data_IF_258443076759
#
_entry.id   IF_258443076759
#
_cell.length_a   1.000
_cell.length_b   1.000
_cell.length_c   1.000
_cell.angle_alpha   90.00
_cell.angle_beta   90.00
_cell.angle_gamma   90.00
#
_symmetry.space_group_name_H-M   'P 1'
#
loop_
_entity.id
_entity.type
_entity.pdbx_description
1 polymer ?
#
# COMPACT_ATOMS: atom_id res chain seq x y z
N UNK A 1 -55.04 -30.03 -10.69
CA UNK A 1 -53.97 -30.16 -10.97
C UNK A 1 -53.45 -29.03 -9.74
N UNK A 2 -52.35 -29.63 -8.90
CA UNK A 2 -51.80 -28.98 -8.35
C UNK A 2 -50.27 -28.38 -9.30
N UNK A 3 -50.32 -26.93 -9.13
CA UNK A 3 -49.32 -26.46 -9.75
C UNK A 3 -48.03 -26.66 -8.80
N UNK A 4 -46.78 -26.91 -8.81
CA UNK A 4 -45.65 -27.22 -7.62
C UNK A 4 -44.77 -25.89 -8.23
N UNK A 5 -44.66 -24.80 -7.46
CA UNK A 5 -43.73 -24.15 -7.46
C UNK A 5 -42.27 -24.63 -7.79
N UNK A 6 -41.16 -24.46 -8.20
CA UNK A 6 -39.95 -24.83 -7.84
C UNK A 6 -39.32 -23.63 -7.59
N UNK A 7 -39.44 -23.05 -6.27
CA UNK A 7 -38.28 -21.99 -5.78
C UNK A 7 -37.20 -22.54 -5.98
N UNK A 8 -35.99 -22.04 -7.13
CA UNK A 8 -34.57 -22.05 -7.21
C UNK A 8 -34.35 -21.11 -5.98
N UNK A 9 -33.72 -21.65 -4.84
CA UNK A 9 -33.16 -20.61 -4.29
C UNK A 9 -31.89 -20.02 -4.93
N UNK A 10 -31.68 -19.10 -4.60
CA UNK A 10 -30.44 -18.52 -5.53
C UNK A 10 -29.06 -18.42 -4.26
N UNK A 11 -28.57 -20.18 -4.28
CA UNK A 11 -27.42 -19.89 -3.67
C UNK A 11 -26.40 -18.68 -3.42
N UNK A 12 -26.49 -17.22 -2.64
CA UNK A 12 -25.56 -16.60 -2.46
C UNK A 12 -24.10 -17.66 -2.86
N UNK A 13 -23.32 -17.32 -3.58
CA UNK A 13 -21.83 -17.83 -3.51
C UNK A 13 -21.05 -16.84 -2.58
N UNK A 14 -20.22 -18.00 -1.36
CA UNK A 14 -19.67 -17.41 -0.53
C UNK A 14 -18.39 -16.73 -0.83
N UNK A 15 -18.30 -14.93 -0.70
CA UNK A 15 -16.41 -14.65 -1.03
C UNK A 15 -15.45 -15.43 -0.25
N UNK A 16 -14.69 -15.28 -1.14
CA UNK A 16 -13.30 -16.08 -0.92
C UNK A 16 -12.04 -14.96 -0.32
N UNK A 17 -11.04 -15.63 0.35
CA UNK A 17 -9.48 -14.81 0.31
C UNK A 17 -8.73 -15.19 -0.76
N UNK A 18 -8.08 -14.21 -1.61
CA UNK A 18 -6.69 -14.67 -1.90
C UNK A 18 -5.64 -14.30 -1.48
N UNK A 19 -5.03 -15.17 -1.33
CA UNK A 19 -3.51 -15.42 -0.45
C UNK A 19 -2.54 -15.89 -1.52
N UNK A 20 -1.28 -15.39 -0.84
CA UNK A 20 -0.18 -16.00 -2.27
C UNK A 20 0.83 -14.89 -0.94
N UNK A 21 2.55 -15.74 -1.80
CA UNK A 21 3.56 -14.73 -1.80
C UNK A 21 4.21 -14.56 -2.50
N UNK A 22 4.75 -12.76 -2.50
CA UNK A 22 5.61 -12.13 -3.38
C UNK A 22 7.10 -12.47 -2.70
N UNK A 23 7.62 -12.81 -4.44
CA UNK A 23 9.25 -13.13 -4.07
C UNK A 23 10.06 -12.22 -5.31
N UNK A 24 11.55 -11.95 -4.30
CA UNK A 24 12.61 -10.97 -5.20
C UNK A 24 13.45 -12.57 -5.91
N UNK A 25 13.84 -11.95 -7.22
CA UNK A 25 14.38 -12.84 -7.87
C UNK A 25 15.73 -11.63 -8.31
N UNK A 26 16.88 -12.18 -8.24
CA UNK A 26 18.10 -11.13 -7.77
C UNK A 26 18.42 -10.64 -6.58
N UNK A 27 19.49 -10.26 -6.72
CA UNK A 27 20.35 -9.82 -5.36
C UNK A 27 20.26 -8.31 -5.78
N UNK A 28 18.82 -7.49 -4.43
CA UNK A 28 19.34 -6.09 -4.77
C UNK A 28 20.26 -5.63 -4.22
N UNK A 29 20.99 -4.18 -4.55
CA UNK A 29 21.45 -3.27 -4.40
C UNK A 29 21.55 -3.12 -2.99
N UNK A 30 22.50 -3.36 -2.05
CA UNK A 30 22.78 -2.82 -0.60
C UNK A 30 22.01 -1.36 -0.10
N UNK A 31 21.68 -1.49 0.55
CA UNK A 31 20.43 -0.34 1.57
C UNK A 31 21.85 0.78 1.70
N UNK A 32 21.52 1.94 1.69
CA UNK A 32 22.43 2.58 1.70
C UNK A 32 22.03 3.57 3.68
N UNK A 33 23.60 3.76 3.77
CA UNK A 33 22.74 4.92 5.49
C UNK A 33 22.08 5.68 4.83
N UNK A 34 21.14 6.64 5.83
CA UNK A 34 20.61 7.53 5.36
C UNK A 34 21.48 8.80 6.40
N UNK A 35 22.83 9.36 5.98
CA UNK A 35 23.64 10.26 6.89
C UNK A 35 22.71 11.51 6.95
N UNK A 36 21.95 11.93 6.01
CA UNK A 36 21.16 13.13 6.86
C UNK A 36 20.32 12.93 7.76
N UNK A 37 20.07 11.71 7.74
CA UNK A 37 18.85 11.53 9.28
C UNK A 37 20.14 11.22 9.66
N UNK A 38 21.69 10.31 9.96
CA UNK A 38 22.29 10.14 11.12
C UNK A 38 22.78 11.78 11.51
N UNK A 39 23.25 12.82 10.90
CA UNK A 39 24.11 13.89 11.03
C UNK A 39 22.88 15.05 11.32
N UNK A 40 21.38 14.78 11.79
CA UNK A 40 20.86 15.56 11.74
C UNK A 40 20.40 15.74 13.16
N UNK A 41 20.42 16.67 13.97
CA UNK A 41 20.70 17.00 15.37
C UNK A 41 19.69 16.43 16.47
N UNK A 42 18.28 16.44 15.87
CA UNK A 42 17.46 16.20 16.52
C UNK A 42 16.95 14.57 15.61
N UNK A 43 16.69 14.69 14.75
CA UNK A 43 16.38 13.27 14.14
C UNK A 43 17.07 11.88 14.26
N UNK A 44 18.63 11.98 13.99
CA UNK A 44 19.44 11.16 14.51
C UNK A 44 19.53 10.43 15.82
N UNK A 45 18.98 11.28 16.52
CA UNK A 45 18.78 10.57 18.30
C UNK A 45 18.17 9.91 18.53
N UNK A 46 16.75 10.08 17.59
CA UNK A 46 15.49 9.43 17.82
C UNK A 46 15.64 7.38 17.34
N UNK A 47 16.73 7.86 16.94
CA UNK A 47 17.41 5.83 16.16
C UNK A 47 18.27 5.99 17.42
N UNK A 48 18.39 4.47 17.94
CA UNK A 48 19.24 4.19 18.46
C UNK A 48 20.22 2.74 17.26
N UNK A 49 19.60 2.46 16.12
CA UNK A 49 20.13 2.26 14.99
C UNK A 49 20.71 2.75 14.08
N UNK A 50 21.44 2.61 13.26
CA UNK A 50 21.60 3.31 11.88
C UNK A 50 20.89 3.15 10.96
N UNK A 51 19.76 3.90 10.33
CA UNK A 51 19.05 4.24 9.58
C UNK A 51 19.39 4.01 7.71
N UNK A 52 18.73 3.06 7.28
CA UNK A 52 19.06 2.82 6.00
C UNK A 52 18.07 3.25 4.75
N UNK A 53 18.07 3.38 3.78
CA UNK A 53 17.13 3.34 2.82
C UNK A 53 16.76 1.91 3.02
N UNK A 54 15.33 1.81 2.47
CA UNK A 54 14.26 0.72 2.82
C UNK A 54 14.12 0.49 0.86
N UNK A 55 14.35 0.37 0.20
CA UNK A 55 13.84 0.12 -1.33
C UNK A 55 13.80 -1.25 -2.23
N UNK A 56 13.98 -2.12 -1.03
CA UNK A 56 13.81 -3.49 -0.78
C UNK A 56 13.43 -3.97 0.44
N UNK A 57 12.99 -4.68 1.06
CA UNK A 57 12.46 -5.23 2.12
C UNK A 57 12.51 -6.39 1.81
N UNK A 58 13.44 -7.43 1.83
CA UNK A 58 13.63 -8.90 1.59
C UNK A 58 13.68 -9.72 3.01
N UNK A 59 12.94 -10.10 3.34
CA UNK A 59 12.51 -11.23 4.24
C UNK A 59 12.88 -12.35 4.35
N UNK A 60 12.09 -13.30 4.56
CA UNK A 60 12.74 -15.04 4.83
C UNK A 60 12.46 -15.53 3.33
N UNK A 61 13.24 -16.45 2.84
CA UNK A 61 13.10 -16.89 1.90
C UNK A 61 12.79 -16.04 0.64
N UNK A 62 13.59 -14.83 0.30
CA UNK A 62 13.00 -14.17 -0.48
C UNK A 62 12.20 -13.40 -0.50
N UNK A 63 11.46 -13.36 0.60
CA UNK A 63 9.67 -12.89 0.22
C UNK A 63 10.22 -10.83 0.20
N UNK A 64 9.51 -10.42 -0.76
CA UNK A 64 9.56 -9.01 -0.41
C UNK A 64 8.39 -8.46 -0.14
N UNK A 65 8.89 -7.45 0.89
CA UNK A 65 7.77 -6.25 1.38
C UNK A 65 7.49 -5.60 0.35
N UNK A 66 6.40 -4.87 0.78
CA UNK A 66 6.15 -3.60 0.40
C UNK A 66 5.88 -3.79 -1.06
N UNK A 67 4.94 -4.41 -1.60
CA UNK A 67 4.59 -5.03 -2.71
C UNK A 67 3.00 -4.65 -2.39
N UNK A 68 2.69 -3.81 -3.35
CA UNK A 68 0.84 -3.27 -3.65
C UNK A 68 0.07 -4.49 -4.73
N UNK A 69 -0.76 -4.97 -3.96
CA UNK A 69 -1.14 -6.06 -4.56
C UNK A 69 -2.72 -5.52 -5.34
N UNK A 70 -3.16 -5.50 -6.58
CA UNK A 70 -4.66 -4.42 -6.14
C UNK A 70 -5.62 -5.92 -7.62
N UNK A 71 -6.76 -5.68 -7.25
CA UNK A 71 -7.45 -6.38 -8.12
C UNK A 71 -8.30 -6.01 -9.22
N UNK A 72 -7.74 -6.05 -10.64
CA UNK A 72 -8.36 -5.50 -11.41
C UNK A 72 -10.06 -6.54 -12.45
N UNK A 73 -10.80 -5.64 -12.57
CA UNK A 73 -12.39 -6.19 -12.90
C UNK A 73 -13.26 -6.58 -11.55
N UNK A 74 -12.77 -6.24 -10.56
CA UNK A 74 -13.60 -6.17 -9.07
C UNK A 74 -14.75 -5.08 -9.73
N UNK A 75 -15.46 -4.96 -9.28
CA UNK A 75 -17.11 -4.13 -8.35
C UNK A 75 -16.23 -2.87 -7.83
N UNK A 76 -16.22 -1.57 -8.60
CA UNK A 76 -15.88 -0.64 -7.90
C UNK A 76 -16.54 0.04 -6.37
N UNK A 77 -15.89 0.61 -5.46
CA UNK A 77 -17.01 0.68 -5.06
C UNK A 77 -16.06 2.29 -3.65
N UNK A 78 -16.47 3.12 -3.47
CA UNK A 78 -16.27 3.82 -2.18
C UNK A 78 -15.63 3.35 -0.96
N UNK A 79 -14.58 3.67 -0.52
CA UNK A 79 -13.72 4.05 0.94
C UNK A 79 -14.96 4.56 1.90
N UNK A 80 -15.73 5.32 1.85
CA UNK A 80 -15.72 6.47 2.87
C UNK A 80 -16.01 6.07 3.93
N UNK A 81 -16.78 4.78 4.23
CA UNK A 81 -17.03 4.13 5.01
C UNK A 81 -15.87 2.80 5.85
N UNK A 82 -15.00 2.94 5.22
CA UNK A 82 -14.05 2.29 5.64
C UNK A 82 -13.37 2.40 6.73
N UNK A 83 -12.45 1.83 7.57
CA UNK A 83 -11.94 2.28 8.77
C UNK A 83 -10.86 3.29 8.38
N UNK A 84 -10.70 4.27 9.12
CA UNK A 84 -9.12 5.22 8.62
C UNK A 84 -8.02 4.56 8.70
N UNK A 85 -7.10 4.71 7.82
CA UNK A 85 -5.55 4.56 7.50
C UNK A 85 -4.96 5.51 8.37
N UNK A 86 -3.59 4.95 9.27
CA UNK A 86 -2.87 5.54 9.63
C UNK A 86 -1.50 5.80 8.48
N UNK A 87 -0.96 7.25 8.47
CA UNK A 87 0.51 7.43 8.13
C UNK A 87 1.28 8.30 9.31
N UNK A 88 1.63 7.51 10.06
CA UNK A 88 2.63 8.70 11.41
C UNK A 88 3.76 8.64 10.55
N UNK A 89 4.42 10.04 11.40
CA UNK A 89 5.46 10.85 11.23
C UNK A 89 6.31 10.96 12.44
N UNK A 90 7.09 9.54 12.15
CA UNK A 90 7.90 9.29 13.45
C UNK A 90 9.33 8.52 13.37
N UNK A 91 9.98 8.84 14.23
CA UNK A 91 11.33 8.74 14.20
C UNK A 91 12.10 10.35 12.80
N UNK A 92 11.13 10.65 12.52
CA UNK A 92 11.50 11.90 11.31
C UNK A 92 11.39 10.96 10.21
N UNK A 93 10.42 9.83 9.90
CA UNK A 93 9.71 8.55 8.64
C UNK A 93 8.45 8.84 8.50
N UNK A 94 7.88 8.62 7.84
CA UNK A 94 6.69 8.55 7.17
C UNK A 94 6.88 6.97 7.32
N UNK A 95 5.74 6.15 8.47
CA UNK A 95 5.35 4.90 8.92
C UNK A 95 3.71 4.71 8.82
N UNK A 96 3.69 3.68 8.20
CA UNK A 96 4.34 2.59 6.92
C UNK A 96 4.82 4.04 5.62
N UNK A 97 6.04 2.96 5.08
CA UNK A 97 6.36 3.83 3.91
C UNK A 97 5.63 3.46 3.12
N UNK A 98 5.04 2.32 2.88
CA UNK A 98 3.93 2.00 1.66
C UNK A 98 2.77 1.31 1.96
N UNK A 99 1.77 1.96 1.56
CA UNK A 99 -0.14 2.18 1.70
C UNK A 99 -0.56 1.95 0.73
N UNK A 100 -1.81 1.23 0.80
CA UNK A 100 -3.01 0.94 0.11
C UNK A 100 -4.08 1.79 0.86
N UNK A 101 -5.13 2.42 -0.18
CA UNK A 101 -6.51 2.87 0.64
C UNK A 101 -7.28 2.75 -0.82
N UNK A 102 -8.65 3.00 -0.10
CA UNK A 102 -9.69 3.07 -1.27
C UNK A 102 -10.13 4.38 -1.15
N UNK A 103 -10.37 4.60 -2.64
CA UNK A 103 -11.02 5.91 -3.10
C UNK A 103 -12.18 6.37 -2.44
N UNK A 104 -12.00 7.36 -1.70
CA UNK A 104 -12.90 8.05 -0.25
C UNK A 104 -12.19 7.48 1.22
N UNK A 105 -11.82 6.53 1.60
CA UNK A 105 -10.94 6.08 2.26
C UNK A 105 -10.64 7.52 3.08
N UNK A 106 -10.58 7.83 3.97
CA UNK A 106 -10.28 8.48 5.05
C UNK A 106 -8.65 8.06 5.49
N UNK A 107 -7.57 9.18 5.03
CA UNK A 107 -5.93 8.71 5.40
C UNK A 107 -5.54 9.58 6.40
N UNK A 108 -5.84 9.04 8.19
CA UNK A 108 -5.04 10.57 8.83
C UNK A 108 -4.07 10.47 8.62
N UNK A 109 -3.14 11.36 8.75
CA UNK A 109 -1.66 11.79 9.14
C UNK A 109 -1.28 12.42 10.47
N UNK A 110 -0.89 11.49 11.21
CA UNK A 110 -0.41 12.03 12.54
C UNK A 110 1.18 12.46 12.74
N UNK A 111 1.89 13.48 13.54
CA UNK A 111 3.03 13.75 13.83
C UNK A 111 3.08 13.13 15.42
N UNK A 112 4.23 12.00 15.35
CA UNK A 112 4.26 11.65 16.93
C UNK A 112 5.57 12.09 17.20
N UNK A 113 6.64 12.90 16.63
CA UNK A 113 7.97 13.31 17.05
C UNK A 113 7.68 14.85 17.30
N UNK A 114 8.74 14.81 18.45
CA UNK A 114 8.65 16.34 18.91
C UNK A 114 9.21 17.61 18.25
N UNK A 115 9.32 17.55 16.76
CA UNK A 115 9.51 18.29 15.60
C UNK A 115 8.61 18.41 14.55
N UNK A 116 8.78 19.07 14.17
CA UNK A 116 7.81 20.17 12.84
C UNK A 116 8.11 19.61 11.30
N UNK A 117 7.36 18.53 10.90
CA UNK A 117 7.00 17.98 9.62
C UNK A 117 6.04 18.95 9.12
N UNK A 118 6.37 18.16 7.66
CA UNK A 118 5.11 19.14 6.78
C UNK A 118 4.66 17.61 5.82
N UNK A 119 3.13 17.79 5.36
CA UNK A 119 2.62 16.75 4.55
C UNK A 119 2.68 17.72 2.92
N UNK A 120 3.62 16.59 2.22
CA UNK A 120 3.50 17.33 0.92
C UNK A 120 2.97 16.04 0.11
N UNK A 121 1.93 16.29 -0.39
CA UNK A 121 1.49 15.26 -1.71
C UNK A 121 1.73 15.52 -2.66
N UNK A 122 2.24 14.74 -3.55
CA UNK A 122 2.75 15.16 -5.18
C UNK A 122 2.17 14.25 -5.84
N UNK A 123 0.84 14.64 -6.81
CA UNK A 123 0.72 13.43 -7.79
C UNK A 123 0.92 13.52 -8.47
N UNK A 124 0.92 12.42 -9.58
CA UNK A 124 1.23 12.37 -10.86
C UNK A 124 0.61 12.90 -12.06
N UNK A 125 1.23 13.75 -13.18
CA UNK A 125 0.27 14.99 -14.22
C UNK A 125 -0.77 14.25 -14.53
N UNK A 126 -1.25 13.28 -14.52
CA UNK A 126 -2.43 13.03 -14.93
C UNK A 126 -3.33 12.23 -14.17
N UNK A 127 -2.77 12.18 -12.51
CA UNK A 127 -3.86 11.64 -11.93
C UNK A 127 -4.93 12.22 -11.32
N UNK A 128 -5.48 13.40 -11.78
CA UNK A 128 -7.08 13.74 -11.07
C UNK A 128 -6.77 14.29 -9.60
N UNK A 129 -5.88 13.56 -8.76
CA UNK A 129 -5.67 14.12 -7.39
C UNK A 129 -4.95 15.40 -7.27
N UNK A 130 -5.57 16.05 -6.51
CA UNK A 130 -4.48 17.47 -6.18
C UNK A 130 -3.44 17.56 -5.40
N UNK A 131 -2.25 18.67 -5.58
CA UNK A 131 -1.50 18.56 -4.95
C UNK A 131 -1.67 19.21 -3.32
N UNK A 132 -1.42 19.07 -2.01
CA UNK A 132 -1.26 19.83 -1.03
C UNK A 132 -0.24 19.78 0.27
N UNK A 133 -0.18 20.77 0.46
CA UNK A 133 1.47 21.30 1.46
C UNK A 133 0.89 21.82 2.65
N UNK A 134 0.66 21.21 3.89
CA UNK A 134 0.24 21.57 5.15
C UNK A 134 1.38 21.18 6.24
N UNK A 135 2.14 21.93 6.89
CA UNK A 135 2.81 22.17 8.26
C UNK A 135 2.10 21.14 9.45
N UNK A 136 3.06 20.52 9.77
CA UNK A 136 2.35 19.59 11.09
C UNK A 136 3.49 20.26 12.08
N UNK A 137 2.78 21.03 13.12
CA UNK A 137 3.89 20.82 14.17
C UNK A 137 3.77 20.11 15.23
N UNK A 138 5.20 20.10 16.23
CA UNK A 138 4.37 18.64 17.37
C UNK A 138 3.18 18.68 18.22
N UNK A 139 2.12 17.90 18.27
CA UNK A 139 1.06 17.95 19.24
C UNK A 139 0.39 18.80 18.43
N UNK A 140 0.17 18.83 17.37
CA UNK A 140 -1.08 19.48 16.33
C UNK A 140 -1.67 18.62 15.73
N UNK A 141 -3.25 19.05 15.99
CA UNK A 141 -3.76 17.86 15.57
C UNK A 141 -3.63 17.32 13.98
N UNK A 142 -4.41 15.83 14.06
CA UNK A 142 -4.14 15.28 12.56
C UNK A 142 -4.91 15.77 11.88
N UNK A 143 -4.42 15.66 10.66
CA UNK A 143 -4.05 15.84 9.34
C UNK A 143 -5.18 15.07 8.73
N UNK A 144 -6.17 15.27 8.40
CA UNK A 144 -7.17 13.95 7.11
C UNK A 144 -7.21 14.62 5.65
N UNK A 145 -6.68 13.62 4.99
CA UNK A 145 -7.11 13.29 3.45
C UNK A 145 -7.72 12.49 2.96
N UNK A 146 -8.76 12.54 1.81
CA UNK A 146 -9.24 11.39 0.79
C UNK A 146 -9.02 11.71 -0.35
N UNK A 147 -8.81 10.67 -1.18
CA UNK A 147 -8.30 10.60 -2.59
C UNK A 147 -9.94 10.59 -3.20
N UNK A 148 -10.41 10.96 -4.43
CA UNK A 148 -11.08 10.59 -5.29
C UNK A 148 -10.80 9.56 -6.58
N UNK A 149 -9.79 9.30 -7.08
CA UNK A 149 -8.91 9.55 -8.16
C UNK A 149 -7.91 7.69 -8.08
N UNK A 150 -8.20 7.18 -8.37
CA UNK A 150 -6.92 6.10 -8.20
C UNK A 150 -5.85 6.39 -8.92
N UNK A 151 -5.17 5.99 -7.89
CA UNK A 151 -3.41 6.35 -8.30
C UNK A 151 -2.60 5.68 -7.90
N UNK A 152 -1.73 5.09 -8.37
CA UNK A 152 -0.30 4.03 -8.12
C UNK A 152 0.96 5.03 -7.44
N UNK A 153 1.34 4.74 -6.15
CA UNK A 153 2.14 5.55 -5.39
C UNK A 153 2.26 7.05 -5.92
N UNK A 154 1.02 7.59 -5.02
CA UNK A 154 1.18 8.90 -4.58
C UNK A 154 1.72 9.18 -4.01
N UNK A 155 2.77 10.15 -4.21
CA UNK A 155 4.21 10.67 -3.31
C UNK A 155 3.27 11.49 -2.20
N UNK A 156 4.16 11.31 -0.65
CA UNK A 156 4.28 11.80 0.54
C UNK A 156 5.62 12.28 0.49
N UNK A 157 5.84 13.46 1.03
CA UNK A 157 7.27 14.04 1.38
C UNK A 157 7.14 14.87 2.11
N UNK A 158 8.05 14.90 2.53
CA UNK A 158 8.53 16.05 4.13
C UNK A 158 9.70 17.20 3.22
N UNK A 159 9.02 18.60 3.30
CA UNK A 159 9.97 19.48 2.51
C UNK A 159 11.41 19.99 3.41
N UNK A 160 10.86 19.75 5.11
CA UNK A 160 12.09 19.92 6.04
C UNK A 160 12.96 18.62 5.89
N UNK A 161 12.53 17.69 5.76
CA UNK A 161 13.32 16.37 6.04
C UNK A 161 13.51 15.85 4.82
N UNK A 162 14.44 15.99 3.90
CA UNK A 162 14.25 15.77 2.17
C UNK A 162 14.57 14.21 2.44
N UNK A 163 14.86 12.94 2.91
CA UNK A 163 14.69 12.08 3.38
C UNK A 163 13.62 11.38 3.75
N UNK A 164 12.60 12.22 4.19
CA UNK A 164 11.37 11.33 4.74
C UNK A 164 10.23 11.48 3.40
N UNK A 165 9.67 10.48 3.10
CA UNK A 165 8.69 10.18 2.06
C UNK A 165 7.78 8.74 2.17
N UNK A 166 6.27 8.73 1.75
CA UNK A 166 5.66 7.59 1.52
C UNK A 166 5.08 7.26 0.22
N UNK A 167 4.43 6.68 0.19
CA UNK A 167 3.57 5.80 -1.19
C UNK A 167 2.44 5.40 -0.71
N UNK A 168 1.39 6.34 -1.40
CA UNK A 168 0.02 5.37 -1.57
C UNK A 168 -0.66 5.26 -2.31
N UNK A 169 -0.74 3.71 -2.37
CA UNK A 169 -1.83 3.48 -3.73
C UNK A 169 -3.42 3.71 -3.30
N UNK A 170 -3.69 4.31 -4.45
CA UNK A 170 -5.30 4.55 -4.27
C UNK A 170 -6.20 3.75 -5.03
N UNK A 171 -6.89 2.96 -4.60
CA UNK A 171 -7.55 1.55 -5.73
C UNK A 171 -9.41 2.14 -5.54
N UNK A 172 -9.80 1.85 -6.34
CA UNK A 172 -11.46 2.06 -6.98
C UNK A 172 -12.24 0.84 -6.26
N UNK A 173 -11.60 0.05 -5.11
CA UNK A 173 -12.40 -1.34 -5.02
C UNK A 173 -11.70 -1.52 -3.42
N UNK A 174 -12.31 -2.53 -2.66
CA UNK A 174 -11.72 -2.85 -1.34
C UNK A 174 -11.03 -3.90 -1.67
N UNK A 175 -10.72 -4.39 -2.54
CA UNK A 175 -9.72 -5.91 -2.83
C UNK A 175 -8.18 -5.34 -2.95
N UNK A 176 -7.23 -5.22 -2.20
CA UNK A 176 -6.08 -4.90 -2.37
C UNK A 176 -5.42 -5.40 -0.76
N UNK A 177 -4.53 -5.55 -0.89
CA UNK A 177 -3.23 -5.49 0.05
C UNK A 177 -1.90 -5.09 0.06
N UNK A 178 -1.14 -5.01 0.55
CA UNK A 178 0.27 -4.55 0.47
C UNK A 178 0.91 -5.34 1.42
N UNK A 179 2.28 -6.24 1.05
CA UNK A 179 2.63 -7.47 1.48
C UNK A 179 3.56 -7.47 2.75
N UNK A 180 3.68 -8.18 3.75
CA UNK A 180 4.46 -8.15 4.86
C UNK A 180 6.26 -7.95 4.46
N UNK A 181 6.72 -7.96 5.68
CA UNK A 181 8.42 -7.74 5.47
C UNK A 181 8.73 -9.48 4.91
N UNK A 182 8.24 -10.39 4.75
CA UNK A 182 8.15 -11.87 4.28
C UNK A 182 7.60 -12.11 2.78
N UNK A 183 7.24 -11.01 2.25
CA UNK A 183 6.21 -11.23 0.90
C UNK A 183 4.74 -11.94 1.55
N UNK A 184 4.25 -12.20 2.24
CA UNK A 184 2.72 -12.75 2.59
C UNK A 184 1.78 -11.57 2.52
N UNK A 185 0.63 -11.91 1.98
CA UNK A 185 0.02 -10.73 1.77
C UNK A 185 -1.18 -11.78 1.47
N UNK A 186 -2.86 -10.93 1.81
CA UNK A 186 -3.79 -11.38 1.58
C UNK A 186 -4.98 -10.49 1.45
N UNK A 187 -5.88 -10.59 0.26
CA UNK A 187 -6.97 -9.93 0.61
C UNK A 187 -8.58 -10.54 0.27
N UNK A 188 -9.17 -9.83 1.33
CA UNK A 188 -10.34 -10.78 1.92
C UNK A 188 -11.54 -10.55 1.46
N UNK A 189 -12.41 -11.32 1.43
CA UNK A 189 -13.56 -11.49 1.05
C UNK A 189 -14.20 -11.07 -0.28
N UNK A 190 -13.15 -11.59 -1.45
CA UNK A 190 -13.20 -11.19 -2.83
C UNK A 190 -14.84 -12.06 -3.33
N UNK A 191 -15.64 -11.64 -3.69
CA UNK A 191 -16.64 -11.94 -4.58
C UNK A 191 -16.01 -13.13 -5.67
N UNK A 192 -16.53 -14.57 -5.79
CA UNK A 192 -16.26 -15.63 -6.75
C UNK A 192 -16.88 -14.80 -8.29
N UNK A 193 -15.32 -15.03 -8.84
CA UNK A 193 -15.35 -14.74 -10.06
C UNK A 193 -13.77 -14.61 -11.03
N UNK A 194 -14.04 -14.35 -12.20
CA UNK A 194 -12.48 -14.01 -12.70
C UNK A 194 -11.92 -13.35 -13.15
N UNK A 195 -10.65 -12.68 -12.22
CA UNK A 195 -10.28 -11.57 -12.08
C UNK A 195 -8.52 -11.69 -12.47
N UNK A 196 -8.09 -10.10 -12.87
CA UNK A 196 -6.64 -9.97 -12.86
C UNK A 196 -5.51 -9.57 -11.88
N UNK A 197 -5.37 -9.95 -11.44
CA UNK A 197 -4.31 -9.75 -9.96
C UNK A 197 -3.09 -8.85 -10.29
N UNK A 198 -2.84 -7.93 -9.48
CA UNK A 198 -1.66 -7.21 -10.04
C UNK A 198 -0.69 -6.96 -8.76
N UNK A 199 0.76 -7.14 -9.11
CA UNK A 199 1.51 -7.08 -7.95
C UNK A 199 2.29 -6.11 -8.40
N UNK A 200 2.66 -5.05 -7.85
CA UNK A 200 3.65 -4.03 -8.22
C UNK A 200 4.69 -3.34 -7.10
N UNK A 201 5.53 -3.13 -7.20
CA UNK A 201 7.22 -2.99 -6.31
C UNK A 201 7.64 -1.61 -6.47
N UNK A 202 7.66 -0.79 -5.97
CA UNK A 202 8.36 0.75 -6.69
C UNK A 202 10.12 0.56 -7.92
N UNK A 203 10.64 -0.76 -6.88
CA UNK A 203 11.68 -0.71 -7.38
C UNK A 203 11.88 -2.08 -8.27
N UNK A 204 11.33 -3.27 -7.70
CA UNK A 204 11.56 -4.32 -8.34
C UNK A 204 10.72 -4.11 -10.11
N UNK A 205 11.48 -5.39 -11.19
CA UNK A 205 10.90 -5.32 -12.32
C UNK A 205 10.68 -3.86 -13.00
N UNK A 206 11.13 -2.77 -12.62
CA UNK A 206 11.83 -1.41 -12.77
C UNK A 206 10.50 -0.31 -12.33
N UNK A 207 9.34 -1.07 -11.56
CA UNK A 207 8.45 -0.37 -11.02
C UNK A 207 7.45 -0.84 -11.89
N UNK A 208 7.30 -1.95 -12.73
CA UNK A 208 6.11 -1.89 -13.54
C UNK A 208 5.63 -3.63 -12.87
N UNK A 209 4.21 -3.36 -12.89
CA UNK A 209 3.31 -4.36 -12.55
C UNK A 209 3.76 -5.77 -13.21
N UNK A 210 3.52 -6.88 -12.28
CA UNK A 210 3.57 -8.54 -12.80
C UNK A 210 1.93 -8.58 -12.64
N UNK A 211 1.46 -8.99 -13.66
CA UNK A 211 -0.17 -9.92 -13.89
C UNK A 211 -0.36 -10.80 -13.73
N UNK A 212 -1.53 -11.46 -13.11
CA UNK A 212 -1.82 -12.69 -13.33
C UNK A 212 -3.18 -13.12 -13.42
N UNK A 213 -4.07 -13.76 -14.09
CA UNK A 213 -5.24 -14.29 -14.14
C UNK A 213 -5.63 -15.24 -13.06
N UNK A 214 -6.81 -14.82 -12.29
CA UNK A 214 -7.31 -15.75 -11.41
C UNK A 214 -8.66 -15.65 -11.13
N UNK A 215 -9.06 -17.16 -10.72
CA UNK A 215 -10.29 -17.22 -10.69
C UNK A 215 -10.51 -17.70 -9.12
N UNK A 216 -11.41 -17.17 -8.26
CA UNK A 216 -11.49 -16.98 -7.09
C UNK A 216 -13.35 -17.52 -6.81
N UNK A 217 -13.26 -18.97 -5.86
CA UNK A 217 -13.88 -19.50 -5.65
C UNK A 217 -14.72 -19.37 -4.17
N UNK A 218 -15.82 -19.74 -3.85
CA UNK A 218 -15.74 -19.48 -1.91
C UNK A 218 -14.54 -20.30 -1.16
N UNK A 219 -13.97 -21.26 -1.63
CA UNK A 219 -13.30 -21.71 -1.02
C UNK A 219 -11.66 -21.00 -1.11
N UNK A 220 -11.75 -19.41 -1.81
CA UNK A 220 -10.69 -18.50 -2.34
C UNK A 220 -9.78 -19.03 -3.14
N UNK A 221 -8.79 -18.36 -3.48
CA UNK A 221 -7.68 -18.85 -4.45
C UNK A 221 -5.98 -18.20 -4.00
N UNK A 222 -5.14 -18.85 -4.25
CA UNK A 222 -4.06 -18.74 -4.35
C UNK A 222 -3.15 -18.10 -5.32
N UNK A 223 -2.22 -16.94 -4.96
CA UNK A 223 -1.94 -16.38 -6.53
C UNK A 223 -0.16 -16.01 -5.44
N UNK A 224 0.77 -16.60 -6.11
CA UNK A 224 2.31 -16.38 -5.95
C UNK A 224 3.02 -15.69 -6.93
N UNK A 225 3.58 -14.84 -6.76
CA UNK A 225 4.43 -13.81 -7.38
C UNK A 225 6.08 -14.06 -7.51
N UNK A 226 6.61 -13.72 -8.36
CA UNK A 226 8.23 -13.77 -8.84
C UNK A 226 8.75 -12.24 -8.98
N UNK A 227 9.18 -11.19 -8.34
CA UNK A 227 9.44 -10.00 -9.07
C UNK A 227 11.16 -9.94 -9.39
N UNK A 228 11.49 -9.10 -10.38
CA UNK A 228 12.78 -9.20 -10.68
C UNK A 228 13.93 -7.74 -10.02
N UNK A 229 15.26 -7.93 -9.34
CA UNK A 229 15.64 -6.85 -9.12
C UNK A 229 16.00 -6.30 -10.87
N UNK A 230 16.05 -4.97 -11.60
CA UNK A 230 16.45 -5.05 -12.73
C UNK A 230 17.72 -4.30 -12.80
N UNK A 231 18.13 -4.75 -14.34
CA UNK A 231 19.56 -5.42 -14.55
C UNK A 231 19.90 -4.05 -14.44
#
# INVERSE_FOLDING_TARGET
MVLAAMLAGLQAASAGDITGKVTLSGTPPPEKVNDLIKNDPVCGKLHSDTVKTAFYVVGKDQGLGDVVLTLKGAPKSSGESAAPVVLDQKGCLYVPQILAIQTGQKLVVKNSDSVMHNVHIVPGADSGNKEANKAQAPGAPDITFAFATPETFLKFKCDVHPWMFAWVTVVDNPYFAVTDENGAFKIANVPPGKYTIEAQHRKANGGKAVTKEIEVTGSGATADFTLEVPK
#
